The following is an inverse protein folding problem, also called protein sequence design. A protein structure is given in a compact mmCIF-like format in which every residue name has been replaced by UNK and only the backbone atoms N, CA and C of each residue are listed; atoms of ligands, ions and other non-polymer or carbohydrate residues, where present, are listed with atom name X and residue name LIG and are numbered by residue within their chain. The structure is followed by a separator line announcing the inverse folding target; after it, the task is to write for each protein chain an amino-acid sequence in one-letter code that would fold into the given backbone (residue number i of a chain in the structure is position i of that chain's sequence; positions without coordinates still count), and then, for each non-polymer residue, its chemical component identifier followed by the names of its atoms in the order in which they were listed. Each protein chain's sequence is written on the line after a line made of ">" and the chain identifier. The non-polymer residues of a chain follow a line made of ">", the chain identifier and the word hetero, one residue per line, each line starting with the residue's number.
data_IF_735415942294
#
_entry.id   IF_735415942294
#
_cell.length_a   1.000
_cell.length_b   1.000
_cell.length_c   1.000
_cell.angle_alpha   90.00
_cell.angle_beta   90.00
_cell.angle_gamma   90.00
#
_symmetry.space_group_name_H-M   'P 1'
#
loop_
_entity.id
_entity.type
_entity.pdbx_description
1 polymer ?
#
# COMPACT_ATOMS: atom_id res chain seq x y z
N UNK A 1 37.40 13.66 -25.65
CA UNK A 1 37.15 14.69 -24.64
C UNK A 1 35.71 14.58 -24.78
N UNK A 2 34.50 14.42 -23.60
CA UNK A 2 34.47 13.43 -22.93
C UNK A 2 33.21 13.27 -22.43
N UNK A 3 33.20 11.94 -22.52
CA UNK A 3 31.66 10.92 -22.26
C UNK A 3 31.52 11.02 -21.01
N UNK A 4 30.30 11.64 -20.33
CA UNK A 4 29.57 11.19 -19.21
C UNK A 4 28.15 11.46 -19.48
N UNK A 5 27.56 10.36 -20.13
CA UNK A 5 26.42 10.14 -19.29
C UNK A 5 26.50 9.31 -17.82
N UNK A 6 25.80 10.06 -17.30
CA UNK A 6 25.93 9.83 -15.78
C UNK A 6 24.64 8.57 -15.78
N UNK A 7 25.00 7.42 -16.42
CA UNK A 7 24.27 6.23 -15.05
C UNK A 7 23.05 6.74 -14.33
N UNK A 8 21.95 6.41 -15.26
CA UNK A 8 20.59 6.11 -14.85
C UNK A 8 21.08 4.73 -13.98
N UNK A 9 20.85 4.74 -12.88
CA UNK A 9 20.74 3.14 -11.73
C UNK A 9 19.62 2.74 -11.97
N UNK A 10 19.57 1.98 -13.00
CA UNK A 10 19.09 0.70 -13.11
C UNK A 10 19.65 -0.18 -12.44
N UNK A 11 18.02 -0.66 -11.13
CA UNK A 11 17.87 -1.45 -10.74
C UNK A 11 16.60 -1.50 -10.11
N UNK A 12 15.99 -3.22 -9.84
CA UNK A 12 15.90 -4.01 -10.95
C UNK A 12 14.81 -3.92 -11.61
N UNK A 13 14.52 -5.09 -12.71
CA UNK A 13 13.44 -4.75 -13.63
C UNK A 13 12.15 -5.11 -13.05
N UNK A 14 11.69 -5.06 -11.91
CA UNK A 14 10.34 -5.47 -11.43
C UNK A 14 9.73 -4.84 -10.44
N UNK A 15 10.35 -3.83 -9.30
CA UNK A 15 9.53 -2.64 -8.01
C UNK A 15 8.91 -2.13 -8.94
N UNK A 16 9.10 -1.31 -9.95
CA UNK A 16 7.81 -0.70 -10.54
C UNK A 16 6.80 -1.06 -11.02
N UNK A 17 7.05 -2.37 -11.72
CA UNK A 17 6.16 -3.65 -11.87
C UNK A 17 4.97 -4.34 -11.47
N UNK A 18 5.83 -4.24 -9.84
CA UNK A 18 5.64 -5.12 -8.78
C UNK A 18 4.05 -3.87 -7.94
N UNK A 19 4.77 -2.66 -8.16
CA UNK A 19 3.81 -1.62 -7.66
C UNK A 19 2.90 -1.19 -8.38
N UNK A 20 3.12 -1.54 -9.81
CA UNK A 20 1.87 -0.92 -10.68
C UNK A 20 1.22 -2.03 -10.99
N UNK A 21 1.59 -3.53 -10.57
CA UNK A 21 0.48 -4.41 -10.72
C UNK A 21 -0.43 -4.41 -9.56
N UNK A 22 -0.27 -3.92 -8.35
CA UNK A 22 -1.02 -3.51 -6.73
C UNK A 22 -1.99 -2.92 -6.79
N UNK A 23 -1.21 -1.61 -7.86
CA UNK A 23 -2.16 -0.15 -7.93
C UNK A 23 -3.34 -0.83 -9.01
N UNK A 24 -3.01 -1.08 -9.88
CA UNK A 24 -4.15 -1.79 -10.83
C UNK A 24 -5.46 -2.93 -10.16
N UNK A 25 -4.56 -3.61 -9.39
CA UNK A 25 -5.41 -4.85 -8.29
C UNK A 25 -6.40 -4.07 -7.75
N UNK A 26 -6.05 -2.89 -6.55
CA UNK A 26 -6.43 -2.10 -5.81
C UNK A 26 -7.56 -1.14 -6.48
N UNK A 27 -7.30 -0.14 -7.51
CA UNK A 27 -8.31 -0.39 -8.75
C UNK A 27 -9.50 -0.65 -8.91
N UNK A 28 -8.98 -1.91 -9.82
CA UNK A 28 -10.05 -3.01 -10.11
C UNK A 28 -11.04 -3.64 -9.17
N UNK A 29 -10.56 -3.94 -7.97
CA UNK A 29 -11.00 -4.19 -6.51
C UNK A 29 -12.03 -3.60 -6.45
N UNK A 30 -12.13 -1.92 -6.56
CA UNK A 30 -12.63 -0.79 -6.02
C UNK A 30 -14.25 -0.56 -7.36
N UNK A 31 -13.70 -1.19 -8.55
CA UNK A 31 -14.38 -1.08 -9.75
C UNK A 31 -14.16 0.50 -10.47
N UNK A 32 -13.05 1.11 -10.18
CA UNK A 32 -12.90 2.17 -11.08
C UNK A 32 -12.09 2.31 -12.29
N UNK A 33 -12.67 2.73 -13.44
CA UNK A 33 -11.79 2.97 -14.61
C UNK A 33 -10.34 3.91 -14.49
N UNK A 34 -9.34 3.54 -15.30
CA UNK A 34 -8.01 4.54 -15.19
C UNK A 34 -8.67 5.87 -15.20
N UNK A 35 -9.63 6.35 -16.13
CA UNK A 35 -10.07 7.52 -16.64
C UNK A 35 -10.68 8.21 -15.50
N UNK A 36 -11.31 7.59 -14.24
CA UNK A 36 -11.82 8.34 -13.24
C UNK A 36 -10.54 8.19 -12.24
N UNK A 37 -9.55 7.30 -11.95
CA UNK A 37 -8.30 7.75 -11.35
C UNK A 37 -7.35 8.92 -11.44
N UNK A 38 -7.60 8.89 -13.19
CA UNK A 38 -6.86 10.19 -13.74
C UNK A 38 -7.17 11.32 -13.46
N UNK A 39 -8.66 11.71 -13.62
CA UNK A 39 -9.62 12.88 -13.32
C UNK A 39 -9.33 12.89 -11.11
N UNK A 40 -9.34 12.05 -10.70
CA UNK A 40 -9.07 12.22 -9.28
C UNK A 40 -7.30 12.78 -8.89
N UNK A 41 -6.53 12.33 -9.71
CA UNK A 41 -5.12 12.68 -9.65
C UNK A 41 -4.70 14.37 -10.25
N UNK A 42 -5.49 14.64 -11.39
CA UNK A 42 -5.40 15.99 -12.28
C UNK A 42 -4.38 15.53 -13.32
N UNK A 43 -4.22 14.35 -13.48
CA UNK A 43 -3.29 13.72 -14.72
C UNK A 43 -4.26 13.33 -15.84
N UNK A 44 -3.17 12.83 -17.03
CA UNK A 44 -3.93 12.28 -18.32
C UNK A 44 -4.39 10.56 -18.06
N UNK A 45 -4.95 10.48 -18.58
CA UNK A 45 -5.13 8.92 -18.21
C UNK A 45 -4.08 8.15 -18.80
N UNK A 46 -3.43 8.39 -19.71
CA UNK A 46 -2.08 7.51 -20.51
C UNK A 46 -0.93 7.58 -19.22
N UNK A 47 -1.07 8.23 -17.44
CA UNK A 47 -0.21 8.30 -16.77
C UNK A 47 -0.96 7.40 -15.80
N UNK A 48 -2.21 7.19 -15.58
CA UNK A 48 -2.82 6.18 -14.65
C UNK A 48 -2.11 4.43 -15.14
N UNK A 49 -2.28 4.20 -17.34
CA UNK A 49 -1.52 3.33 -17.48
C UNK A 49 -0.20 3.06 -17.23
N UNK A 50 0.82 3.96 -17.60
CA UNK A 50 2.06 3.96 -17.20
C UNK A 50 2.46 3.50 -15.58
N UNK A 51 1.47 3.95 -14.81
CA UNK A 51 2.10 3.55 -13.52
C UNK A 51 1.49 2.37 -13.79
N UNK A 52 0.55 1.56 -13.85
CA UNK A 52 -0.22 0.58 -13.68
C UNK A 52 1.06 -0.66 -14.48
N UNK A 53 1.77 0.33 -15.56
CA UNK A 53 2.59 -0.59 -16.17
C UNK A 53 4.07 -0.73 -15.63
N UNK A 54 4.16 0.13 -14.62
CA UNK A 54 5.47 -0.22 -14.22
C UNK A 54 6.39 1.30 -14.91
N UNK A 55 5.90 1.90 -16.55
CA UNK A 55 6.82 2.69 -17.18
C UNK A 55 7.08 4.15 -16.39
N UNK A 56 6.21 4.22 -15.80
CA UNK A 56 6.78 5.79 -14.97
C UNK A 56 6.05 5.16 -13.44
N UNK A 57 6.97 6.37 -12.80
CA UNK A 57 7.65 6.15 -11.54
C UNK A 57 6.52 6.54 -10.81
N UNK A 58 5.91 6.21 -9.73
CA UNK A 58 4.63 7.03 -8.95
C UNK A 58 5.87 7.78 -7.71
N UNK A 59 5.19 9.06 -7.56
CA UNK A 59 5.87 10.07 -6.70
C UNK A 59 5.00 9.49 -5.20
N UNK A 60 5.62 10.37 -4.41
CA UNK A 60 5.37 9.93 -3.04
C UNK A 60 3.47 10.67 -2.73
N UNK A 61 3.61 11.54 -3.13
CA UNK A 61 2.15 12.01 -3.27
C UNK A 61 1.32 11.66 -4.13
N UNK A 62 1.57 11.18 -5.21
CA UNK A 62 0.61 10.63 -6.15
C UNK A 62 0.06 8.88 -5.50
N UNK A 63 1.55 8.77 -4.39
CA UNK A 63 1.06 7.15 -4.06
C UNK A 63 0.13 7.09 -3.13
N UNK A 64 0.22 8.07 -2.38
CA UNK A 64 -0.97 8.76 -0.86
C UNK A 64 -2.13 9.16 -1.57
N UNK A 65 -2.06 9.61 -2.22
CA UNK A 65 -4.14 9.83 -3.39
C UNK A 65 -4.50 9.07 -3.78
N UNK A 66 -3.38 8.30 -4.40
CA UNK A 66 -4.03 6.67 -4.67
C UNK A 66 -4.45 5.46 -3.55
N UNK A 67 -3.60 5.71 -2.30
CA UNK A 67 -3.86 4.81 -1.51
C UNK A 67 -5.07 5.33 -0.48
N UNK A 68 -5.51 6.60 -0.63
CA UNK A 68 -7.01 7.40 -0.10
C UNK A 68 -7.59 7.04 -0.92
N UNK A 69 -7.91 7.09 -2.33
CA UNK A 69 -8.77 6.77 -3.44
C UNK A 69 -8.89 5.54 -3.21
N UNK A 70 -8.52 4.35 -3.25
CA UNK A 70 -8.26 3.10 -3.23
C UNK A 70 -8.40 2.49 -1.77
N UNK A 71 -8.80 3.30 -0.79
CA UNK A 71 -9.57 2.97 0.71
C UNK A 71 -8.37 2.28 1.29
N UNK A 72 -6.89 2.41 1.12
CA UNK A 72 -5.70 0.98 1.83
C UNK A 72 -4.56 2.15 2.36
N UNK A 73 -3.72 1.52 2.56
CA UNK A 73 -2.19 1.96 4.10
C UNK A 73 -1.12 2.29 2.24
N UNK A 74 -0.54 3.19 2.28
CA UNK A 74 0.90 3.20 1.16
C UNK A 74 1.43 2.02 1.54
N UNK A 75 1.69 1.36 2.59
CA UNK A 75 2.58 0.48 2.72
C UNK A 75 1.87 -1.28 2.01
N UNK A 76 0.57 -1.10 2.28
CA UNK A 76 0.33 -2.26 0.98
C UNK A 76 0.81 -2.26 -0.33
N UNK A 77 1.26 -1.50 -0.80
CA UNK A 77 1.91 -0.65 -2.13
C UNK A 77 3.55 -1.17 -1.94
N UNK A 78 4.30 -0.53 -0.71
CA UNK A 78 5.50 -0.43 -1.10
C UNK A 78 5.79 -1.71 -0.36
N UNK A 79 5.32 -3.16 -0.15
CA UNK A 79 5.83 -3.87 0.67
C UNK A 79 6.25 -3.76 2.25
N UNK A 80 6.18 -2.70 2.66
CA UNK A 80 6.89 -2.94 4.46
C UNK A 80 5.53 -3.22 5.56
N UNK A 81 4.10 -4.11 4.62
CA UNK A 81 3.30 -4.55 5.29
C UNK A 81 4.11 -5.65 6.33
N UNK A 82 4.16 -5.50 7.46
CA UNK A 82 4.89 -6.51 8.58
C UNK A 82 4.23 -7.83 8.04
N UNK A 83 4.11 -8.92 7.36
CA UNK A 83 3.45 -9.69 7.76
C UNK A 83 2.93 -10.50 8.56
N UNK A 84 1.63 -9.74 8.86
CA UNK A 84 0.44 -10.37 9.77
C UNK A 84 0.71 -11.85 9.75
N UNK A 85 1.16 -11.94 11.09
CA UNK A 85 1.29 -13.84 11.40
C UNK A 85 -0.63 -14.05 10.63
N UNK A 86 -1.13 -15.42 10.44
CA UNK A 86 -2.53 -15.05 9.76
C UNK A 86 -3.39 -15.45 11.34
N UNK A 87 -2.61 -16.03 11.96
CA UNK A 87 -3.28 -15.86 13.66
C UNK A 87 -3.44 -14.18 13.93
N UNK A 88 -3.22 -13.71 13.69
CA UNK A 88 -3.04 -12.00 14.33
C UNK A 88 -4.05 -11.72 13.68
N UNK A 89 -4.15 -12.08 11.89
CA UNK A 89 -5.06 -11.67 11.03
C UNK A 89 -6.86 -12.41 11.05
N UNK A 90 -6.64 -13.44 11.56
CA UNK A 90 -8.08 -13.69 12.70
C UNK A 90 -8.33 -12.79 13.43
N UNK A 91 -7.30 -12.45 14.57
CA UNK A 91 -7.72 -12.05 15.61
C UNK A 91 -8.34 -10.43 15.21
N UNK A 92 -7.84 -10.18 13.97
CA UNK A 92 -8.31 -8.47 13.85
C UNK A 92 -9.78 -9.04 13.12
N UNK A 93 -9.88 -9.81 12.57
CA UNK A 93 -11.19 -9.89 11.71
C UNK A 93 -12.28 -10.22 12.81
N UNK A 94 -12.06 -10.81 14.08
CA UNK A 94 -13.00 -11.20 15.23
C UNK A 94 -13.05 -10.51 16.31
N UNK A 95 -11.88 -9.59 16.34
CA UNK A 95 -12.08 -8.49 17.37
C UNK A 95 -12.60 -7.72 16.60
N UNK A 96 -13.16 -7.09 15.41
CA UNK A 96 -13.64 -6.34 14.71
C UNK A 96 -15.33 -6.06 15.31
N UNK A 97 -15.94 -7.38 15.32
CA UNK A 97 -17.10 -7.87 15.60
C UNK A 97 -17.27 -7.81 17.00
N UNK A 98 -16.77 -7.08 18.31
CA UNK A 98 -16.62 -7.02 19.52
C UNK A 98 -17.00 -6.00 19.66
N UNK A 99 -17.57 -5.83 21.34
CA UNK A 99 -18.20 -4.30 21.77
C UNK A 99 -16.84 -3.56 21.90
N UNK A 100 -17.18 -2.31 22.20
CA UNK A 100 -16.34 -1.05 22.26
C UNK A 100 -15.63 -1.64 23.65
N UNK A 101 -16.58 -2.22 24.77
CA UNK A 101 -15.57 -2.19 25.69
C UNK A 101 -14.73 -3.75 25.92
N UNK A 102 -15.42 -5.04 25.12
CA UNK A 102 -14.61 -5.79 25.02
C UNK A 102 -13.43 -5.51 24.22
N UNK A 103 -13.10 -4.59 23.06
CA UNK A 103 -12.07 -4.52 22.22
C UNK A 103 -11.04 -3.85 23.54
N UNK A 104 -11.79 -2.84 24.18
CA UNK A 104 -10.27 -2.36 25.20
C UNK A 104 -9.71 -3.18 26.84
N UNK A 105 -10.71 -4.60 26.56
CA UNK A 105 -10.17 -5.61 27.38
C UNK A 105 -9.25 -6.00 26.61
N UNK A 106 -9.18 -6.74 25.50
CA UNK A 106 -8.47 -7.10 24.40
C UNK A 106 -7.16 -5.86 24.72
N UNK A 107 -7.72 -4.96 24.64
CA UNK A 107 -6.32 -3.75 24.19
C UNK A 107 -5.68 -3.72 25.83
N UNK A 108 -6.35 -3.96 26.74
CA UNK A 108 -5.43 -4.20 27.96
C UNK A 108 -4.59 -5.49 28.55
N UNK A 109 -5.30 -6.63 28.33
CA UNK A 109 -4.42 -7.61 28.07
C UNK A 109 -3.34 -7.85 27.21
N UNK A 110 -3.41 -7.56 26.21
CA UNK A 110 -2.65 -7.50 24.97
C UNK A 110 -1.26 -6.61 25.52
N UNK A 111 -1.55 -5.41 25.87
CA UNK A 111 -0.58 -4.44 27.00
C UNK A 111 -0.26 -5.47 28.19
N UNK A 112 -0.99 -5.90 28.93
CA UNK A 112 -0.34 -7.25 30.22
C UNK A 112 0.78 -7.88 29.31
N UNK A 113 0.22 -8.63 28.36
CA UNK A 113 1.29 -9.43 28.04
C UNK A 113 3.14 -8.83 27.69
N UNK A 114 2.64 -7.57 26.65
CA UNK A 114 3.83 -6.86 26.47
C UNK A 114 4.72 -6.86 27.45
N UNK A 115 4.12 -6.22 28.48
CA UNK A 115 4.91 -6.23 29.86
C UNK A 115 5.54 -6.77 30.32
N UNK A 116 4.94 -8.34 30.84
CA UNK A 116 5.39 -9.57 31.27
C UNK A 116 6.60 -9.86 30.27
N UNK A 117 6.47 -9.78 28.69
CA UNK A 117 7.38 -10.58 28.29
C UNK A 117 8.95 -9.51 28.05
N UNK A 118 8.72 -8.12 28.63
CA UNK A 118 9.86 -7.39 28.97
C UNK A 118 10.58 -7.33 30.30
N UNK A 119 9.62 -7.92 31.34
CA UNK A 119 10.42 -8.11 32.17
C UNK A 119 10.67 -9.62 32.47
#
# INVERSE_FOLDING_TARGET
>A
MNTQSLMGFAGPEDEGQVLGSKLKEAREYIGLRQEQVAQHLGIPRTGVSEFETGKRNVSALELKKLAHLYQCSVQHFTGDEPAVPADVAFLARTASALSNSDRQELQRFAEFLQAKAKG
#
